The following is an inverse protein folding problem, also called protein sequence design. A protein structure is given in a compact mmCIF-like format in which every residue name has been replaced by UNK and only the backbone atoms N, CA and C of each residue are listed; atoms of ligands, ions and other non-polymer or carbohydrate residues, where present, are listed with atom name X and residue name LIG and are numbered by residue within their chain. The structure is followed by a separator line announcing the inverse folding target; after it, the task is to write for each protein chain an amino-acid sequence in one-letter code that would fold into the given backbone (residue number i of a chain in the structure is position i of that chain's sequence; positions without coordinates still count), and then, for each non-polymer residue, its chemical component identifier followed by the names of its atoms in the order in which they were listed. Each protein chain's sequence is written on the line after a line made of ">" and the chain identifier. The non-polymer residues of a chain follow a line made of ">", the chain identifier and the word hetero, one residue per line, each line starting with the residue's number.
data_IF_614452764644
#
_entry.id   IF_614452764644
#
_cell.length_a   1.000
_cell.length_b   1.000
_cell.length_c   1.000
_cell.angle_alpha   90.00
_cell.angle_beta   90.00
_cell.angle_gamma   90.00
#
_symmetry.space_group_name_H-M   'P 1'
#
loop_
_entity.id
_entity.type
_entity.pdbx_description
1 polymer ?
#
# COMPACT_ATOMS: atom_id res chain seq x y z
N UNK A 1 24.64 -2.38 6.42
CA UNK A 1 23.22 -1.70 6.27
C UNK A 1 21.99 -2.36 6.50
N UNK A 2 21.26 -1.57 6.86
CA UNK A 2 19.65 -2.40 7.23
C UNK A 2 19.29 -2.29 5.44
N UNK A 3 18.40 -4.02 5.53
CA UNK A 3 18.48 -4.03 3.80
C UNK A 3 16.76 -3.91 4.11
N UNK A 4 16.60 -2.86 2.71
CA UNK A 4 14.56 -2.52 2.72
C UNK A 4 13.94 -3.39 1.65
N UNK A 5 12.83 -3.97 1.81
CA UNK A 5 12.28 -4.45 0.44
C UNK A 5 10.92 -3.72 0.03
N UNK A 6 10.72 -3.06 -0.81
CA UNK A 6 9.43 -2.71 -1.34
C UNK A 6 8.61 -3.86 -2.41
N UNK A 7 7.71 -4.26 -1.63
CA UNK A 7 6.71 -5.08 -2.25
C UNK A 7 5.22 -4.73 -2.58
N UNK A 8 4.79 -5.33 -3.73
CA UNK A 8 3.69 -5.11 -3.87
C UNK A 8 2.62 -6.08 -4.71
N UNK A 9 1.40 -6.10 -4.67
CA UNK A 9 0.44 -6.90 -5.71
C UNK A 9 -0.16 -5.34 -6.37
N UNK A 10 -0.26 -5.33 -7.62
CA UNK A 10 -0.84 -4.46 -8.35
C UNK A 10 -1.33 -5.17 -9.97
N UNK A 11 -3.03 -4.76 -10.12
CA UNK A 11 -3.62 -5.24 -11.07
C UNK A 11 -3.35 -4.32 -12.22
N UNK A 12 -3.32 -3.39 -11.99
CA UNK A 12 -4.06 -2.04 -13.34
C UNK A 12 -2.31 -1.14 -13.19
N UNK A 13 -1.51 -1.43 -12.18
CA UNK A 13 -0.26 -0.69 -12.39
C UNK A 13 -0.37 0.43 -11.59
N UNK A 14 -1.65 0.76 -10.53
CA UNK A 14 -1.42 1.85 -9.90
C UNK A 14 -0.78 1.76 -8.43
N UNK A 15 -0.93 0.97 -7.89
CA UNK A 15 -0.23 0.28 -6.86
C UNK A 15 1.47 0.37 -7.03
N UNK A 16 1.88 -0.74 -8.23
CA UNK A 16 3.16 -0.23 -8.55
C UNK A 16 3.99 1.14 -8.54
N UNK A 17 2.80 1.80 -9.41
CA UNK A 17 3.61 3.72 -9.30
C UNK A 17 3.47 3.69 -8.23
N UNK A 18 3.03 3.86 -6.85
CA UNK A 18 3.16 3.97 -5.53
C UNK A 18 4.46 3.68 -5.03
N UNK A 19 4.44 2.38 -5.51
CA UNK A 19 5.88 1.51 -4.92
C UNK A 19 6.92 2.33 -5.46
N UNK A 20 6.95 1.95 -7.21
CA UNK A 20 7.92 2.89 -7.83
C UNK A 20 8.63 4.09 -6.89
N UNK A 21 7.63 4.83 -6.53
CA UNK A 21 7.99 6.55 -5.67
C UNK A 21 8.40 6.23 -4.59
N UNK A 22 7.99 5.42 -3.55
CA UNK A 22 8.41 4.78 -2.58
C UNK A 22 10.18 4.44 -2.23
N UNK A 23 10.47 3.21 -3.63
CA UNK A 23 11.36 2.81 -3.89
C UNK A 23 12.52 3.84 -4.32
N UNK A 24 12.49 4.88 -5.18
CA UNK A 24 13.08 5.77 -5.80
C UNK A 24 13.33 7.34 -4.66
N UNK A 25 12.43 7.10 -3.59
CA UNK A 25 13.05 7.84 -2.29
C UNK A 25 14.03 7.07 -1.26
N UNK A 26 13.74 5.98 -1.62
CA UNK A 26 14.75 5.11 -0.74
C UNK A 26 16.48 5.57 -0.67
N UNK A 27 17.30 5.71 0.05
CA UNK A 27 18.32 5.21 0.00
C UNK A 27 19.30 4.08 0.86
N UNK A 28 20.28 3.72 0.24
CA UNK A 28 21.12 2.22 1.23
C UNK A 28 20.77 1.65 0.13
N UNK A 29 20.97 0.36 0.79
CA UNK A 29 20.82 -1.61 0.11
C UNK A 29 19.08 -1.58 0.24
N UNK A 30 18.54 -1.51 -1.24
CA UNK A 30 16.94 -1.65 -1.22
C UNK A 30 16.63 -2.63 -2.61
N UNK A 31 15.57 -2.88 -2.64
CA UNK A 31 14.75 -4.05 -3.53
C UNK A 31 13.78 -3.74 -3.71
N UNK A 32 13.31 -3.91 -5.23
CA UNK A 32 11.47 -3.57 -5.38
C UNK A 32 11.30 -4.56 -6.02
N UNK A 33 10.02 -5.43 -5.62
CA UNK A 33 10.35 -6.93 -6.44
C UNK A 33 8.43 -6.77 -6.38
N UNK A 34 7.50 -7.47 -6.96
CA UNK A 34 6.16 -8.16 -7.27
C UNK A 34 6.10 -8.70 -5.63
N UNK A 35 5.18 -8.97 -4.49
CA UNK A 35 4.95 -10.15 -3.79
C UNK A 35 4.57 -11.19 -3.89
N UNK A 36 4.15 -11.80 -5.31
CA UNK A 36 4.79 -13.26 -5.44
C UNK A 36 6.45 -13.61 -6.11
N UNK A 37 7.24 -12.30 -6.16
CA UNK A 37 8.88 -12.72 -6.15
C UNK A 37 9.38 -12.35 -5.16
N UNK A 38 8.75 -12.25 -3.95
CA UNK A 38 9.73 -11.21 -2.73
C UNK A 38 10.48 -12.60 -2.07
N UNK A 39 10.55 -13.56 -2.17
CA UNK A 39 10.84 -14.56 -1.85
C UNK A 39 11.61 -14.98 -0.07
N UNK A 40 12.28 -14.96 -0.14
CA UNK A 40 12.72 -15.12 1.22
C UNK A 40 12.64 -13.72 2.13
N UNK A 41 12.49 -13.42 3.37
CA UNK A 41 12.42 -12.26 4.04
C UNK A 41 13.48 -11.78 4.72
N UNK A 42 14.02 -13.04 5.22
CA UNK A 42 14.96 -12.79 6.36
C UNK A 42 16.10 -11.54 6.05
N UNK A 43 16.72 -11.70 5.03
CA UNK A 43 16.97 -10.33 4.59
C UNK A 43 17.27 -8.92 5.05
N UNK A 44 15.58 -8.92 5.11
CA UNK A 44 15.37 -7.62 4.84
C UNK A 44 14.80 -6.94 6.49
N UNK A 45 15.09 -5.98 6.83
CA UNK A 45 14.86 -5.20 8.23
C UNK A 45 13.92 -4.38 8.01
N UNK A 46 13.58 -3.47 6.89
CA UNK A 46 12.34 -2.67 6.72
C UNK A 46 11.11 -3.43 5.55
N UNK A 47 10.14 -3.82 5.46
CA UNK A 47 9.33 -4.31 4.08
C UNK A 47 8.07 -3.00 4.13
N UNK A 48 8.17 -2.52 3.25
CA UNK A 48 6.91 -1.37 2.40
C UNK A 48 6.06 -2.64 1.61
N UNK A 49 5.16 -2.90 2.42
CA UNK A 49 4.03 -3.83 1.49
C UNK A 49 2.93 -2.98 1.19
N UNK A 50 2.61 -3.39 -0.50
CA UNK A 50 1.28 -2.62 -0.67
C UNK A 50 0.44 -3.25 -1.85
N UNK A 51 -0.97 -2.71 -1.60
CA UNK A 51 -2.16 -3.25 -2.42
C UNK A 51 -2.79 -2.45 -2.70
N UNK A 52 -4.07 -2.73 -3.64
CA UNK A 52 -4.98 -2.14 -4.04
C UNK A 52 -6.09 -2.34 -3.45
N UNK A 53 -7.07 -1.69 -2.87
CA UNK A 53 -8.59 -2.32 -2.38
C UNK A 53 -9.23 -2.71 -3.42
N UNK A 54 -9.20 -4.27 -3.25
CA UNK A 54 -10.78 -4.74 -3.93
C UNK A 54 -11.34 -5.22 -2.71
N UNK A 55 -13.00 -4.94 -3.67
CA UNK A 55 -14.37 -5.29 -2.82
C UNK A 55 -14.37 -5.06 -0.92
N UNK A 56 -13.93 -3.75 -1.39
CA UNK A 56 -13.29 -3.22 0.46
C UNK A 56 -12.20 -3.81 0.91
N UNK A 57 -11.71 -5.02 0.52
CA UNK A 57 -10.84 -5.00 1.40
C UNK A 57 -9.32 -5.38 0.84
N UNK A 58 -8.39 -6.34 1.72
CA UNK A 58 -7.01 -6.80 0.82
C UNK A 58 -7.56 -7.77 0.29
N UNK A 59 -6.35 -8.07 -1.46
CA UNK A 59 -6.37 -9.13 -2.31
C UNK A 59 -5.92 -10.12 -1.37
N UNK A 60 -6.62 -11.34 -1.67
CA UNK A 60 -6.11 -12.50 -1.08
C UNK A 60 -4.80 -12.72 -1.57
N UNK A 61 -4.15 -12.38 -2.39
CA UNK A 61 -2.12 -12.67 -2.82
C UNK A 61 -1.69 -12.07 -1.45
N UNK A 62 -2.66 -10.57 -1.30
CA UNK A 62 -1.56 -9.51 -0.56
C UNK A 62 -1.53 -10.10 0.57
N UNK A 63 -3.41 -10.79 1.18
CA UNK A 63 -3.59 -11.23 2.60
C UNK A 63 -2.58 -12.50 2.73
N UNK A 64 -1.93 -13.37 1.93
CA UNK A 64 -1.51 -14.82 1.83
C UNK A 64 0.73 -14.05 2.46
N UNK A 65 0.59 -13.48 1.61
CA UNK A 65 2.06 -12.33 2.13
C UNK A 65 1.50 -11.50 2.92
N UNK A 66 0.98 -10.41 3.40
CA UNK A 66 1.31 -10.15 4.90
C UNK A 66 1.44 -11.04 5.74
N UNK A 67 0.34 -12.00 5.93
CA UNK A 67 0.56 -13.35 7.11
C UNK A 67 1.70 -13.76 7.28
N UNK A 68 2.16 -13.91 5.75
CA UNK A 68 3.77 -14.51 6.24
C UNK A 68 5.01 -13.79 6.51
N UNK A 69 5.18 -12.44 6.38
CA UNK A 69 5.56 -11.59 7.30
C UNK A 69 6.47 -11.65 8.80
N UNK A 70 7.71 -12.28 8.92
CA UNK A 70 8.49 -12.98 10.06
C UNK A 70 8.06 -11.80 11.25
N UNK A 71 7.90 -12.36 12.40
CA UNK A 71 8.00 -11.31 13.58
C UNK A 71 8.67 -10.63 13.93
N UNK A 72 8.54 -9.48 14.50
CA UNK A 72 9.48 -8.57 14.71
C UNK A 72 9.65 -7.29 13.52
N UNK A 73 9.52 -7.98 12.24
CA UNK A 73 10.05 -7.36 11.07
C UNK A 73 9.43 -5.57 10.88
N UNK A 74 10.21 -4.56 10.66
CA UNK A 74 9.76 -3.22 10.61
C UNK A 74 8.38 -3.54 9.12
N UNK A 75 7.51 -2.80 9.31
CA UNK A 75 6.47 -2.90 8.43
C UNK A 75 6.05 -1.45 8.20
N UNK A 76 5.93 -0.88 6.58
CA UNK A 76 5.11 0.09 6.70
C UNK A 76 3.82 -0.25 5.25
N UNK A 77 2.86 -0.10 5.44
CA UNK A 77 1.76 -0.57 4.58
C UNK A 77 1.49 0.46 3.54
N UNK A 78 1.12 0.53 2.45
CA UNK A 78 0.35 1.36 1.57
C UNK A 78 -0.29 0.98 0.72
N UNK A 79 -1.37 1.90 0.46
CA UNK A 79 -2.89 1.23 -0.17
C UNK A 79 -3.16 2.13 -1.76
N UNK A 80 -3.34 1.66 -2.68
CA UNK A 80 -4.22 2.29 -3.73
C UNK A 80 -5.68 2.52 -3.76
N UNK A 81 -6.73 2.78 -3.98
CA UNK A 81 -8.07 2.88 -3.47
C UNK A 81 -8.87 3.71 -4.87
N UNK A 82 -10.09 3.34 -5.38
CA UNK A 82 -10.66 4.12 -6.37
C UNK A 82 -11.77 5.27 -5.42
N UNK A 83 -12.11 5.09 -4.46
CA UNK A 83 -12.37 6.01 -3.17
C UNK A 83 -11.80 7.21 -2.90
N UNK A 84 -12.71 7.96 -1.92
CA UNK A 84 -11.95 8.91 -1.75
C UNK A 84 -10.86 8.66 -0.62
N UNK A 85 -9.85 9.27 -0.24
CA UNK A 85 -8.84 9.14 0.45
C UNK A 85 -9.73 9.72 1.77
N UNK A 86 -9.14 8.44 3.37
CA UNK A 86 -9.97 8.84 4.27
C UNK A 86 -11.33 8.02 4.32
N UNK A 87 -11.99 7.92 3.01
CA UNK A 87 -13.08 7.23 3.32
C UNK A 87 -13.44 6.07 3.99
N UNK A 88 -14.50 5.48 4.62
CA UNK A 88 -14.68 4.12 5.60
C UNK A 88 -13.51 2.93 4.11
N UNK A 89 -13.81 2.89 3.41
CA UNK A 89 -13.26 1.91 2.10
C UNK A 89 -12.09 1.98 2.42
N UNK A 90 -11.11 2.79 2.55
CA UNK A 90 -9.95 3.06 2.43
C UNK A 90 -9.04 2.62 3.47
N UNK A 91 -9.85 3.12 4.63
CA UNK A 91 -9.87 2.55 5.92
C UNK A 91 -10.26 1.21 5.97
N UNK A 92 -10.94 0.86 6.18
CA UNK A 92 -10.99 -0.89 6.61
C UNK A 92 -10.15 -1.43 6.07
N UNK A 93 -9.96 -1.30 4.80
CA UNK A 93 -8.41 -1.95 4.08
C UNK A 93 -7.72 -2.25 4.73
N UNK A 94 -7.06 -1.09 5.30
CA UNK A 94 -5.21 -0.42 5.83
C UNK A 94 -5.86 -1.29 7.40
N UNK A 95 -7.08 -1.09 8.14
CA UNK A 95 -7.17 -1.54 9.24
C UNK A 95 -7.25 -2.95 9.35
N UNK A 96 -7.60 -3.57 8.41
CA UNK A 96 -7.86 -5.49 8.10
C UNK A 96 -5.98 -5.42 7.69
N UNK A 97 -4.98 -5.22 6.78
CA UNK A 97 -4.00 -5.15 6.52
C UNK A 97 -2.86 -5.24 8.13
N UNK A 98 -3.45 -4.16 8.82
CA UNK A 98 -2.65 -4.01 10.33
C UNK A 98 -2.98 -5.20 10.92
N UNK A 99 -4.00 -5.70 11.04
CA UNK A 99 -3.99 -6.93 11.56
C UNK A 99 -3.58 -8.30 11.23
N UNK A 100 -3.35 -8.19 10.27
CA UNK A 100 -2.36 -9.18 9.35
C UNK A 100 -0.91 -9.39 9.95
N UNK A 101 -0.56 -8.09 9.91
CA UNK A 101 0.74 -7.95 10.31
C UNK A 101 0.88 -7.58 11.50
N UNK A 102 -0.18 -7.75 12.52
CA UNK A 102 -0.31 -7.96 13.93
C UNK A 102 1.21 -8.31 14.76
N UNK A 103 1.87 -9.42 14.77
CA UNK A 103 3.10 -9.58 14.71
C UNK A 103 4.68 -8.86 14.53
N UNK A 104 3.85 -8.13 13.75
CA UNK A 104 5.21 -6.92 12.81
C UNK A 104 5.54 -6.15 13.77
N UNK A 105 6.61 -5.06 13.78
CA UNK A 105 6.50 -3.96 14.34
C UNK A 105 5.59 -2.95 13.07
N UNK A 106 4.67 -2.50 12.77
CA UNK A 106 3.84 -1.83 12.03
C UNK A 106 4.53 -0.13 12.40
N UNK A 107 5.43 0.35 11.49
CA UNK A 107 5.56 1.95 11.35
C UNK A 107 4.54 2.83 10.70
N UNK A 108 4.16 2.42 10.01
CA UNK A 108 3.18 3.22 9.56
C UNK A 108 2.31 3.02 8.38
N UNK A 109 0.88 3.99 7.95
CA UNK A 109 0.29 3.58 6.69
C UNK A 109 0.25 4.75 5.79
N UNK A 110 0.09 4.35 4.60
CA UNK A 110 -0.06 5.58 4.23
C UNK A 110 -0.82 5.00 2.69
N UNK A 111 -1.99 5.91 2.07
CA UNK A 111 -3.16 5.76 0.96
C UNK A 111 -3.26 6.80 -0.21
N UNK A 112 -3.29 6.33 -1.46
CA UNK A 112 -3.91 7.31 -2.45
C UNK A 112 -4.54 6.91 -3.01
N UNK A 113 -5.47 7.52 -4.04
CA UNK A 113 -6.15 7.41 -4.85
C UNK A 113 -5.75 6.37 -5.71
N UNK A 114 -6.00 5.62 -6.95
CA UNK A 114 -5.87 5.26 -7.86
C UNK A 114 -6.70 5.07 -9.22
N UNK A 115 -6.72 5.07 -10.22
CA UNK A 115 -7.67 5.34 -11.61
C UNK A 115 -8.35 3.28 -11.57
N UNK A 116 -9.99 3.39 -11.14
CA UNK A 116 -10.29 2.53 -11.48
C UNK A 116 -10.13 2.20 -12.72
N UNK A 117 -10.17 1.00 -13.44
CA UNK A 117 -10.15 0.08 -14.66
C UNK A 117 -11.66 0.37 -15.10
N UNK A 118 -11.31 0.92 -16.68
CA UNK A 118 -13.00 1.05 -17.71
C UNK A 118 -13.90 0.22 -17.30
N UNK A 119 -13.32 -1.42 -17.12
CA UNK A 119 -14.27 -2.59 -17.21
C UNK A 119 -14.98 -2.45 -15.83
N UNK A 120 -14.40 -2.59 -14.76
CA UNK A 120 -14.97 -1.69 -13.54
C UNK A 120 -15.44 -0.74 -13.22
N UNK A 121 -15.70 0.35 -14.21
CA UNK A 121 -15.94 1.16 -14.12
C UNK A 121 -17.68 1.12 -15.00
N UNK A 122 -17.42 0.74 -15.81
CA UNK A 122 -18.50 -0.05 -16.45
C UNK A 122 -19.78 -1.24 -16.27
N UNK A 123 -19.04 -1.85 -14.91
CA UNK A 123 -19.88 -2.66 -14.52
C UNK A 123 -20.89 -1.73 -13.32
N UNK A 124 -19.94 -0.76 -12.44
CA UNK A 124 -20.59 0.16 -11.26
C UNK A 124 -21.50 0.80 -12.17
N UNK A 125 -21.58 1.28 -13.50
CA UNK A 125 -22.85 1.66 -14.39
C UNK A 125 -23.61 1.70 -14.49
N UNK A 126 -23.79 -0.14 -14.61
CA UNK A 126 -24.76 -0.49 -14.77
C UNK A 126 -25.86 -0.55 -13.62
N UNK A 127 -25.56 -0.35 -12.80
CA UNK A 127 -26.64 -0.63 -11.55
C UNK A 127 -26.74 0.74 -11.04
N UNK A 128 -28.12 1.13 -11.30
CA UNK A 128 -28.14 2.77 -10.07
C UNK A 128 -27.73 3.18 -8.43
N UNK A 129 -28.00 1.27 -8.08
CA UNK A 129 -27.40 1.69 -6.86
C UNK A 129 -26.01 1.81 -6.48
N UNK A 130 -24.98 1.72 -7.24
CA UNK A 130 -23.77 1.77 -7.62
C UNK A 130 -23.47 3.53 -8.28
N UNK A 131 -24.56 4.03 -8.68
CA UNK A 131 -24.37 5.42 -9.06
C UNK A 131 -23.25 6.33 -8.54
N UNK A 132 -23.15 6.67 -6.82
CA UNK A 132 -22.48 7.45 -5.67
C UNK A 132 -20.95 6.74 -5.86
N UNK A 133 -21.05 5.60 -6.26
CA UNK A 133 -19.67 4.70 -6.25
C UNK A 133 -19.17 4.86 -7.66
N UNK A 134 -20.15 4.79 -9.05
CA UNK A 134 -19.45 5.31 -9.74
C UNK A 134 -18.74 6.45 -10.32
N UNK A 135 -19.34 7.78 -9.54
CA UNK A 135 -18.77 9.08 -10.00
C UNK A 135 -17.46 9.37 -9.26
N UNK A 136 -17.96 8.22 -7.77
CA UNK A 136 -16.61 8.73 -7.08
C UNK A 136 -15.05 7.97 -7.52
N UNK A 137 -15.27 6.94 -8.12
CA UNK A 137 -14.28 6.06 -9.09
C UNK A 137 -13.53 6.60 -9.89
N UNK A 138 -14.94 7.45 -11.00
CA UNK A 138 -14.66 8.84 -11.95
C UNK A 138 -13.17 9.59 -11.84
N UNK A 139 -14.21 10.07 -10.23
CA UNK A 139 -13.07 11.36 -9.77
C UNK A 139 -11.56 10.73 -9.66
N UNK A 140 -11.52 9.37 -9.77
CA UNK A 140 -10.22 8.85 -9.33
C UNK A 140 -9.52 8.37 -10.73
N UNK A 141 -9.55 9.40 -11.89
CA UNK A 141 -9.29 8.79 -13.33
C UNK A 141 -8.00 9.98 -13.21
N UNK A 142 -7.65 11.24 -12.63
CA UNK A 142 -6.30 11.06 -12.71
C UNK A 142 -5.21 10.92 -12.00
N UNK A 143 -5.59 10.48 -10.95
CA UNK A 143 -4.59 9.49 -10.03
C UNK A 143 -4.13 7.76 -10.03
N UNK A 144 -3.02 7.87 -9.65
CA UNK A 144 -2.43 8.70 -8.67
C UNK A 144 -1.68 9.55 -9.76
N UNK A 145 -2.00 10.66 -8.98
CA UNK A 145 -1.13 12.31 -9.16
C UNK A 145 0.46 12.40 -9.13
N UNK A 146 1.01 13.50 -9.27
CA UNK A 146 2.63 13.84 -9.15
C UNK A 146 2.35 14.43 -7.41
N UNK A 147 0.88 14.81 -7.04
CA UNK A 147 1.30 15.29 -5.48
C UNK A 147 0.99 13.67 -4.71
N UNK A 148 0.09 12.82 -4.80
CA UNK A 148 0.36 11.09 -4.53
C UNK A 148 1.34 10.75 -4.15
N UNK A 149 2.21 10.72 -5.11
CA UNK A 149 3.66 10.19 -5.81
C UNK A 149 4.99 11.12 -4.93
N UNK A 150 4.26 12.13 -4.73
CA UNK A 150 5.11 13.41 -3.66
C UNK A 150 4.79 12.59 -1.93
N UNK A 151 3.89 12.65 -2.02
CA UNK A 151 3.40 12.49 -0.66
C UNK A 151 3.52 10.84 -0.18
N UNK A 152 3.59 9.64 -0.99
CA UNK A 152 4.32 8.54 -0.97
C UNK A 152 5.85 8.69 -1.23
N UNK A 153 6.65 9.37 -1.14
CA UNK A 153 7.99 9.51 -0.93
C UNK A 153 8.50 10.25 -0.10
N UNK A 154 7.65 11.46 0.53
CA UNK A 154 7.60 11.65 2.19
C UNK A 154 7.45 10.72 3.01
N UNK A 155 5.94 9.86 2.36
CA UNK A 155 5.90 8.60 3.59
C UNK A 155 7.20 7.67 3.51
N UNK A 156 8.01 7.40 2.81
CA UNK A 156 9.11 6.02 2.54
C UNK A 156 9.91 7.12 3.72
N UNK A 157 10.51 8.36 3.53
CA UNK A 157 11.60 8.89 3.81
C UNK A 157 11.30 9.48 5.66
N UNK A 158 10.10 9.43 5.78
CA UNK A 158 9.39 9.04 7.13
C UNK A 158 9.71 7.89 8.16
N UNK A 159 9.08 7.12 7.26
CA UNK A 159 8.90 5.73 7.52
C UNK A 159 10.72 5.45 7.87
N UNK A 160 11.70 5.57 7.01
CA UNK A 160 12.96 5.20 7.50
C UNK A 160 14.07 5.88 8.43
N UNK A 161 13.05 7.23 8.61
CA UNK A 161 13.60 8.17 10.11
C UNK A 161 12.98 7.18 11.18
N UNK A 162 11.73 6.46 11.34
CA UNK A 162 11.04 5.95 11.88
C UNK A 162 11.74 5.02 12.55
N UNK A 163 11.95 3.51 11.20
CA UNK A 163 13.03 2.55 11.48
C UNK A 163 14.23 2.66 11.66
N UNK A 164 15.20 3.91 12.04
CA UNK A 164 16.52 4.09 12.03
C UNK A 164 16.18 4.44 13.99
N UNK A 165 15.45 5.46 14.41
CA UNK A 165 15.03 5.54 15.59
C UNK A 165 15.16 4.62 16.48
N UNK A 166 15.04 3.48 16.88
CA UNK A 166 15.33 2.66 17.54
C UNK A 166 14.63 2.46 18.76
N UNK A 167 13.74 1.97 18.73
CA UNK A 167 12.45 1.59 20.02
C UNK A 167 12.18 2.97 20.36
N UNK A 168 11.51 3.74 19.56
CA UNK A 168 10.39 4.67 20.09
C UNK A 168 9.20 3.73 21.03
N UNK A 169 9.44 3.70 22.11
CA UNK A 169 8.85 3.52 23.28
C UNK A 169 7.71 4.38 23.34
N UNK A 170 6.90 4.36 22.83
CA UNK A 170 5.88 5.78 23.18
C UNK A 170 5.11 6.13 24.44
N UNK A 171 5.53 7.27 24.57
CA UNK A 171 4.97 7.83 25.93
C UNK A 171 3.19 6.84 26.53
#
# INVERSE_FOLDING_TARGET
>A
MAKTLVTYFSRTGNTKLVAEAIYGALSGDKTIKPMAEAGDLSPYQLIFAGFPVQTHSVPYQAEVFLKSIPEGKKVALFSTHGSVTGSQLSREALEYASVLVGKTQLLGTFSCRGKVSGRALEVLMQSPEHEAWADMAASAATHPDESDLDAARAFARWTVTLSSQGHYRGL
#
